data_IF_985086340995
#
_entry.id   IF_985086340995
#
_cell.length_a   1.000
_cell.length_b   1.000
_cell.length_c   1.000
_cell.angle_alpha   90.00
_cell.angle_beta   90.00
_cell.angle_gamma   90.00
#
_symmetry.space_group_name_H-M   'P 1'
#
loop_
_entity.id
_entity.type
_entity.pdbx_description
1 polymer ?
#
# COMPACT_ATOMS: atom_id res chain seq x y z
N UNK A 1 -19.34 4.52 -3.03
CA UNK A 1 -18.74 3.66 -2.68
C UNK A 1 -17.99 3.13 -3.61
N UNK A 2 -16.09 2.73 -3.97
CA UNK A 2 -15.77 2.05 -5.07
C UNK A 2 -16.04 0.94 -4.70
N UNK A 3 -16.25 -0.26 -6.24
CA UNK A 3 -16.75 -1.32 -6.49
C UNK A 3 -15.37 -2.37 -6.89
N UNK A 4 -14.93 -2.92 -5.85
CA UNK A 4 -13.98 -3.86 -5.73
C UNK A 4 -13.76 -5.20 -6.17
N UNK A 5 -13.79 -5.84 -7.10
CA UNK A 5 -13.20 -7.12 -7.46
C UNK A 5 -12.15 -7.68 -6.91
N UNK A 6 -12.06 -8.70 -6.44
CA UNK A 6 -10.52 -9.39 -5.83
C UNK A 6 -10.61 -10.63 -6.43
N UNK A 7 -8.91 -11.08 -6.95
CA UNK A 7 -8.73 -11.97 -7.25
C UNK A 7 -7.72 -12.22 -5.99
N UNK A 8 -7.68 -14.00 -5.99
CA UNK A 8 -6.22 -14.28 -5.44
C UNK A 8 -5.66 -15.88 -6.37
N UNK A 9 -4.55 -16.03 -6.02
CA UNK A 9 -3.66 -17.16 -6.85
C UNK A 9 -2.83 -17.91 -5.83
N UNK A 10 -3.85 -19.32 -5.72
CA UNK A 10 -3.51 -20.31 -4.39
C UNK A 10 -2.30 -20.86 -5.29
N UNK A 11 -0.77 -20.71 -4.45
CA UNK A 11 0.16 -21.28 -5.10
C UNK A 11 0.79 -22.84 -4.01
N UNK A 12 0.65 -23.55 -4.67
CA UNK A 12 1.01 -24.78 -4.00
C UNK A 12 0.50 -25.38 -2.70
N UNK A 13 -1.19 -25.36 -3.08
CA UNK A 13 -2.43 -25.65 -2.21
C UNK A 13 -1.77 -24.85 -0.88
N UNK A 14 -1.79 -23.60 -0.76
CA UNK A 14 -1.50 -22.77 0.79
C UNK A 14 -2.84 -23.16 1.14
N UNK A 15 -3.09 -23.99 3.03
CA UNK A 15 -4.26 -24.17 3.51
C UNK A 15 -4.68 -23.13 4.14
N UNK A 16 -4.39 -21.77 4.28
CA UNK A 16 -4.56 -20.95 4.69
C UNK A 16 -5.13 -19.79 3.38
N UNK A 17 -5.40 -19.76 2.35
CA UNK A 17 -5.63 -19.35 1.57
C UNK A 17 -7.18 -18.82 1.39
N UNK A 18 -8.07 -19.42 1.70
CA UNK A 18 -9.35 -19.05 2.09
C UNK A 18 -9.27 -17.66 3.10
N UNK A 19 -8.45 -17.91 4.13
CA UNK A 19 -7.85 -16.69 5.17
C UNK A 19 -7.68 -15.67 4.92
N UNK A 20 -6.36 -15.72 3.63
CA UNK A 20 -5.74 -14.47 3.46
C UNK A 20 -7.51 -13.64 1.95
N UNK A 21 -8.33 -14.59 1.14
CA UNK A 21 -9.19 -13.62 0.78
C UNK A 21 -10.02 -13.24 1.34
N UNK A 22 -10.61 -14.11 2.56
CA UNK A 22 -11.31 -13.47 4.07
C UNK A 22 -10.62 -11.74 4.35
N UNK A 23 -9.24 -11.81 4.47
CA UNK A 23 -8.71 -10.84 4.97
C UNK A 23 -8.11 -9.65 4.32
N UNK A 24 -8.42 -9.80 2.52
CA UNK A 24 -8.07 -9.08 1.56
C UNK A 24 -9.46 -8.42 1.38
N UNK A 25 -10.96 -9.53 1.26
CA UNK A 25 -11.74 -8.52 1.45
C UNK A 25 -11.80 -7.41 2.70
N UNK A 26 -11.62 -7.50 4.15
CA UNK A 26 -11.80 -6.66 4.95
C UNK A 26 -10.94 -5.62 4.49
N UNK A 27 -9.49 -5.58 3.98
CA UNK A 27 -9.13 -5.03 3.67
C UNK A 27 -9.28 -3.57 2.65
N UNK A 28 -9.90 -4.45 1.50
CA UNK A 28 -10.92 -3.32 1.06
C UNK A 28 -12.20 -2.66 1.50
N UNK A 29 -12.66 -3.00 2.46
CA UNK A 29 -13.96 -2.41 3.40
C UNK A 29 -13.08 -1.82 4.33
N UNK A 30 -11.71 -1.84 4.64
CA UNK A 30 -11.35 -0.75 5.04
C UNK A 30 -10.52 0.69 4.59
N UNK A 31 -10.60 0.72 3.44
CA UNK A 31 -10.37 1.39 2.31
C UNK A 31 -11.75 2.05 1.98
N UNK A 32 -13.24 1.67 2.86
CA UNK A 32 -14.51 2.64 1.97
C UNK A 32 -14.75 2.16 0.63
N UNK A 33 -14.35 0.33 0.06
CA UNK A 33 -14.53 0.14 -1.03
C UNK A 33 -15.42 -1.24 -0.36
N UNK A 34 -16.73 -1.32 -1.51
CA UNK A 34 -17.41 -2.62 -1.96
C UNK A 34 -16.85 -3.68 -2.40
N UNK A 35 -16.78 -4.74 -1.71
CA UNK A 35 -16.55 -6.28 -2.87
C UNK A 35 -17.59 -6.79 -3.39
N UNK A 36 -17.80 -6.82 -4.56
CA UNK A 36 -18.76 -7.13 -5.14
C UNK A 36 -18.62 -8.16 -5.79
N UNK A 37 -17.14 -8.93 -5.87
CA UNK A 37 -16.89 -10.61 -6.41
C UNK A 37 -15.65 -10.63 -6.54
N UNK A 38 -15.34 -12.14 -5.93
CA UNK A 38 -13.99 -13.03 -6.13
C UNK A 38 -14.19 -14.03 -7.46
N UNK A 39 -12.51 -13.93 -7.56
CA UNK A 39 -12.09 -14.90 -8.62
C UNK A 39 -10.85 -15.77 -7.78
N UNK A 40 -10.81 -16.61 -8.04
CA UNK A 40 -9.97 -18.01 -7.41
C UNK A 40 -9.02 -18.66 -8.70
N UNK A 41 -7.71 -19.00 -8.24
CA UNK A 41 -7.03 -19.88 -9.24
C UNK A 41 -5.62 -20.46 -8.17
N UNK A 42 -6.20 -21.68 -8.95
CA UNK A 42 -4.84 -22.70 -8.16
C UNK A 42 -3.85 -23.10 -9.45
N UNK A 43 -2.79 -22.50 -9.29
CA UNK A 43 -1.82 -22.98 -9.77
C UNK A 43 -0.28 -23.57 -9.36
N UNK A 44 0.44 -24.34 -10.12
CA UNK A 44 1.55 -24.45 -9.30
C UNK A 44 2.97 -23.38 -9.67
N UNK A 45 2.34 -22.71 -10.63
CA UNK A 45 3.59 -21.11 -10.87
C UNK A 45 2.48 -20.32 -11.53
N UNK A 46 3.18 -19.04 -11.07
CA UNK A 46 2.39 -17.95 -11.49
C UNK A 46 2.68 -17.11 -12.84
N UNK A 47 2.05 -16.97 -13.94
CA UNK A 47 1.81 -16.77 -15.03
C UNK A 47 3.17 -15.46 -15.38
N UNK A 48 4.13 -15.52 -15.85
CA UNK A 48 4.70 -14.25 -16.12
C UNK A 48 4.60 -13.04 -16.41
N UNK A 49 3.24 -12.92 -16.97
CA UNK A 49 3.01 -12.08 -17.74
C UNK A 49 2.00 -11.44 -17.21
N UNK A 50 0.61 -11.98 -16.53
CA UNK A 50 -0.18 -11.33 -16.24
C UNK A 50 -0.44 -12.11 -14.69
N UNK A 51 0.41 -12.62 -14.04
CA UNK A 51 -0.04 -13.51 -12.69
C UNK A 51 -0.99 -15.08 -12.83
N UNK A 52 -2.17 -14.98 -13.74
CA UNK A 52 -3.48 -15.69 -13.78
C UNK A 52 -3.09 -16.32 -15.17
N UNK A 53 -3.69 -17.39 -15.55
CA UNK A 53 -3.93 -17.67 -16.94
C UNK A 53 -4.47 -16.83 -17.53
N UNK A 54 -4.38 -17.32 -19.37
CA UNK A 54 -5.33 -16.33 -20.34
C UNK A 54 -6.77 -16.34 -19.85
N UNK A 55 -7.23 -17.46 -19.52
CA UNK A 55 -8.33 -18.04 -19.86
C UNK A 55 -9.19 -17.59 -18.29
N UNK A 56 -8.53 -17.51 -17.36
CA UNK A 56 -8.53 -16.78 -15.96
C UNK A 56 -8.90 -15.20 -16.13
N UNK A 57 -7.97 -14.40 -16.85
CA UNK A 57 -7.60 -12.93 -16.96
C UNK A 57 -9.35 -12.94 -17.72
N UNK A 58 -9.57 -13.37 -19.01
CA UNK A 58 -10.96 -13.42 -19.28
C UNK A 58 -12.10 -13.66 -18.41
N UNK A 59 -11.71 -14.37 -17.55
CA UNK A 59 -13.25 -14.84 -16.54
C UNK A 59 -12.81 -13.53 -15.59
N UNK A 60 -12.07 -12.96 -15.10
CA UNK A 60 -12.02 -12.34 -14.24
C UNK A 60 -12.25 -10.56 -15.17
N UNK A 61 -12.35 -10.49 -16.62
CA UNK A 61 -12.94 -9.32 -16.97
C UNK A 61 -14.27 -9.34 -17.32
N UNK A 62 -14.68 -10.31 -17.78
CA UNK A 62 -16.21 -10.38 -17.88
C UNK A 62 -17.16 -10.39 -16.48
N UNK A 63 -16.23 -11.54 -15.70
CA UNK A 63 -17.13 -11.16 -13.92
C UNK A 63 -17.27 -9.58 -13.62
N UNK A 64 -15.99 -8.87 -13.31
CA UNK A 64 -15.88 -7.60 -13.44
C UNK A 64 -16.52 -6.40 -13.47
N UNK A 65 -17.26 -6.49 -15.48
CA UNK A 65 -17.80 -5.97 -15.79
C UNK A 65 -19.20 -5.99 -15.95
N UNK A 66 -19.22 -7.25 -15.30
CA UNK A 66 -21.01 -7.46 -15.22
C UNK A 66 -21.46 -7.00 -14.14
N UNK A 67 -20.55 -7.57 -12.91
CA UNK A 67 -20.67 -6.86 -11.81
C UNK A 67 -20.43 -5.20 -11.36
N UNK A 68 -20.17 -4.45 -12.31
CA UNK A 68 -19.67 -3.22 -12.54
C UNK A 68 -18.70 -2.63 -11.46
N UNK A 69 -17.87 -3.57 -11.32
CA UNK A 69 -16.61 -3.67 -10.83
C UNK A 69 -15.54 -1.91 -10.87
N UNK A 70 -15.47 -0.88 -10.21
CA UNK A 70 -14.63 0.24 -10.79
C UNK A 70 -12.84 -0.50 -10.76
N UNK A 71 -12.70 -1.52 -9.78
CA UNK A 71 -11.44 -1.83 -9.63
C UNK A 71 -10.92 -3.08 -9.54
N UNK A 72 -9.97 -3.78 -10.08
CA UNK A 72 -9.31 -5.50 -9.43
C UNK A 72 -8.81 -5.51 -8.57
N UNK A 73 -8.41 -6.30 -7.55
CA UNK A 73 -7.42 -6.06 -6.42
C UNK A 73 -7.18 -7.94 -6.21
N UNK A 74 -5.83 -7.94 -6.43
CA UNK A 74 -4.94 -8.93 -6.03
C UNK A 74 -4.32 -9.30 -4.85
N UNK A 75 -4.40 -10.37 -4.37
CA UNK A 75 -4.05 -10.86 -3.07
C UNK A 75 -2.67 -10.73 -3.02
N UNK A 76 -2.12 -11.39 -4.34
CA UNK A 76 -0.53 -11.56 -4.48
C UNK A 76 0.23 -10.56 -5.13
N UNK A 77 1.16 -10.32 -4.72
CA UNK A 77 2.47 -8.83 -5.09
C UNK A 77 2.45 -9.59 -6.60
N UNK A 78 2.48 -8.04 -7.17
CA UNK A 78 2.48 -8.44 -8.79
C UNK A 78 3.94 -7.51 -9.45
N UNK A 79 4.48 -8.13 -10.24
CA UNK A 79 5.29 -7.44 -10.78
C UNK A 79 4.70 -5.99 -11.85
N UNK A 80 5.82 -5.06 -12.01
CA UNK A 80 5.41 -3.97 -13.07
C UNK A 80 4.58 -4.81 -14.22
N UNK A 81 5.17 -5.69 -14.85
CA UNK A 81 5.11 -6.03 -16.41
C UNK A 81 3.42 -6.54 -16.36
N UNK A 82 3.11 -7.90 -14.87
CA UNK A 82 1.83 -8.12 -14.87
C UNK A 82 0.70 -6.85 -14.23
N UNK A 83 0.97 -5.98 -13.77
CA UNK A 83 -0.04 -5.20 -13.17
C UNK A 83 -0.21 -4.48 -14.48
N UNK A 84 0.93 -3.72 -15.27
CA UNK A 84 0.74 -3.36 -16.83
C UNK A 84 -0.38 -4.15 -17.53
N UNK A 85 0.13 -5.01 -17.97
CA UNK A 85 -0.82 -6.20 -18.54
C UNK A 85 -2.13 -6.96 -18.57
N UNK A 86 -2.29 -6.66 -16.69
CA UNK A 86 -3.86 -6.79 -16.04
C UNK A 86 -4.06 -5.65 -16.18
N UNK A 87 -4.12 -4.35 -16.20
CA UNK A 87 -4.91 -3.95 -16.34
C UNK A 87 -5.32 -3.27 -17.50
N UNK A 88 -4.57 -3.71 -18.82
CA UNK A 88 -4.46 -3.44 -20.32
C UNK A 88 -5.88 -4.61 -20.55
N UNK A 89 -5.86 -5.22 -20.51
CA UNK A 89 -6.70 -6.86 -20.62
C UNK A 89 -7.80 -6.91 -19.76
N UNK A 90 -7.71 -6.09 -18.25
CA UNK A 90 -9.38 -6.05 -17.73
C UNK A 90 -10.10 -4.93 -18.21
N UNK A 91 -8.66 -4.00 -18.66
CA UNK A 91 -9.12 -2.32 -18.73
C UNK A 91 -10.10 -1.50 -17.72
N UNK A 92 -9.50 -1.93 -16.64
CA UNK A 92 -9.74 -1.18 -15.58
C UNK A 92 -8.73 -1.46 -14.38
N UNK A 93 -8.86 -0.24 -13.76
CA UNK A 93 -7.61 -0.03 -12.39
C UNK A 93 -7.03 -1.31 -12.06
N UNK A 94 -6.33 -1.73 -11.49
CA UNK A 94 -5.50 -2.84 -10.88
C UNK A 94 -4.55 -2.32 -9.61
N UNK A 95 -4.61 -3.07 -8.17
CA UNK A 95 -3.56 -2.97 -7.57
C UNK A 95 -3.93 -4.40 -6.86
N UNK A 96 -2.37 -4.29 -6.35
CA UNK A 96 -2.22 -5.67 -4.96
C UNK A 96 -2.63 -5.20 -3.88
N UNK A 97 -2.39 -6.32 -3.04
CA UNK A 97 -2.59 -6.38 -1.61
C UNK A 97 -1.22 -5.36 -0.74
N UNK A 98 -0.10 -5.32 -1.47
CA UNK A 98 0.74 -3.95 -0.88
C UNK A 98 -0.24 -2.73 -1.28
N UNK A 99 -0.54 -2.64 -2.32
CA UNK A 99 -0.73 -0.90 -2.61
C UNK A 99 -1.82 -0.94 -1.67
N UNK A 100 -3.06 -1.87 -1.78
CA UNK A 100 -4.24 -1.46 -0.98
C UNK A 100 -3.92 -1.42 0.54
N UNK A 101 -2.80 -1.81 1.02
CA UNK A 101 -2.43 -1.61 2.64
C UNK A 101 -1.74 -0.07 2.10
N UNK A 102 -0.91 0.17 1.85
CA UNK A 102 -0.46 1.26 1.75
C UNK A 102 -1.53 2.57 1.78
N UNK A 103 -2.68 2.15 0.99
CA UNK A 103 -3.85 3.24 0.89
C UNK A 103 -4.54 3.35 2.20
N UNK A 104 -4.70 2.45 3.03
CA UNK A 104 -5.57 1.99 4.34
C UNK A 104 -4.70 3.08 5.55
N UNK A 105 -3.21 2.91 5.22
CA UNK A 105 -2.40 4.00 6.19
C UNK A 105 -2.37 5.03 5.57
N UNK A 106 -2.42 5.32 3.96
CA UNK A 106 -2.79 6.67 3.43
C UNK A 106 -3.47 7.49 3.99
N UNK A 107 -5.12 6.92 4.22
CA UNK A 107 -6.13 7.15 4.47
C UNK A 107 -5.94 7.86 6.22
N UNK A 108 -5.34 6.60 6.93
CA UNK A 108 -5.60 6.86 8.26
C UNK A 108 -4.70 7.58 8.76
N UNK A 109 -3.47 7.79 8.54
CA UNK A 109 -1.82 8.95 8.49
C UNK A 109 -2.45 10.57 8.91
N UNK A 110 -2.21 10.77 10.29
CA UNK A 110 -3.17 12.52 10.98
C UNK A 110 -1.80 12.88 10.98
N UNK A 111 -0.45 12.18 11.51
CA UNK A 111 0.31 13.12 11.91
C UNK A 111 1.20 13.51 10.37
N UNK A 112 2.33 14.83 10.50
CA UNK A 112 2.68 14.48 9.55
C UNK A 112 4.04 13.54 9.35
N UNK A 113 4.25 13.47 10.52
CA UNK A 113 5.48 12.00 10.37
C UNK A 113 4.98 10.43 9.78
N UNK A 114 3.69 10.10 10.55
CA UNK A 114 2.96 9.01 9.69
C UNK A 114 2.39 9.26 8.23
N UNK A 115 2.34 10.76 7.68
CA UNK A 115 1.95 11.04 6.54
C UNK A 115 3.47 10.30 5.29
N UNK A 116 4.68 11.34 5.65
CA UNK A 116 6.02 10.91 5.19
C UNK A 116 6.57 9.42 5.46
N UNK A 117 6.06 8.95 6.56
CA UNK A 117 6.56 7.11 6.48
C UNK A 117 5.80 6.57 5.66
N UNK A 118 4.27 6.49 5.51
CA UNK A 118 3.05 6.39 4.61
C UNK A 118 3.98 6.74 3.09
N UNK A 119 4.63 7.16 2.69
CA UNK A 119 4.55 8.20 1.22
C UNK A 119 6.14 7.39 0.77
N UNK A 120 7.15 7.68 2.25
CA UNK A 120 8.46 6.80 1.98
C UNK A 120 8.23 5.56 1.68
N UNK A 121 7.48 4.76 2.45
CA UNK A 121 7.08 3.22 1.50
C UNK A 121 6.21 2.84 0.69
N UNK A 122 5.16 4.11 0.26
CA UNK A 122 5.14 3.98 -1.39
C UNK A 122 5.93 4.32 -2.27
N UNK A 123 7.20 5.24 -2.61
CA UNK A 123 7.85 4.95 -3.06
C UNK A 123 8.88 4.10 -3.09
N UNK A 124 9.56 3.68 -2.19
CA UNK A 124 10.26 2.36 -2.16
C UNK A 124 10.05 1.34 -2.41
N UNK A 125 8.50 1.21 -2.25
CA UNK A 125 7.31 -0.06 -3.12
C UNK A 125 7.34 0.07 -5.04
N UNK A 126 7.43 1.44 -5.31
CA UNK A 126 7.03 1.90 -6.38
C UNK A 126 8.53 2.06 -7.40
N UNK A 127 9.40 2.44 -6.84
CA UNK A 127 10.55 2.91 -7.46
C UNK A 127 11.46 1.77 -8.07
N UNK A 128 11.47 0.14 -7.73
CA UNK A 128 11.84 -1.18 -8.40
C UNK A 128 11.10 -1.34 -9.39
N UNK A 129 9.80 -0.95 -9.27
CA UNK A 129 8.67 -1.51 -10.12
C UNK A 129 8.67 -0.51 -11.33
N UNK A 130 9.18 0.90 -11.77
CA UNK A 130 9.30 1.65 -12.26
C UNK A 130 10.62 1.37 -13.45
N UNK A 131 11.90 1.17 -12.45
CA UNK A 131 13.15 0.48 -13.49
C UNK A 131 12.80 -0.80 -14.12
N UNK A 132 12.21 -2.00 -13.25
CA UNK A 132 11.77 -3.16 -13.98
C UNK A 132 11.04 -2.72 -15.37
N UNK A 133 9.80 -2.46 -15.02
CA UNK A 133 9.03 -1.35 -16.32
C UNK A 133 9.70 -1.41 -17.14
N UNK A 134 11.05 -0.26 -16.89
CA UNK A 134 12.26 0.32 -18.01
C UNK A 134 12.73 -0.79 -18.56
N UNK A 135 13.21 -1.90 -18.12
CA UNK A 135 14.05 -2.86 -18.73
C UNK A 135 12.98 -3.76 -19.43
N UNK A 136 11.98 -4.28 -18.77
CA UNK A 136 11.12 -5.10 -19.84
C UNK A 136 10.67 -4.11 -21.24
N UNK A 137 10.40 -2.85 -21.07
CA UNK A 137 10.27 -1.70 -22.56
C UNK A 137 11.53 -1.97 -22.98
N UNK A 138 12.43 -2.03 -22.76
CA UNK A 138 13.84 -1.61 -23.34
C UNK A 138 14.26 -3.11 -24.35
N UNK A 139 13.86 -4.19 -23.84
CA UNK A 139 13.84 -5.72 -24.24
C UNK A 139 12.97 -5.98 -25.32
N UNK A 140 11.48 -5.58 -25.10
CA UNK A 140 10.06 -5.68 -25.80
C UNK A 140 10.56 -4.69 -27.21
N UNK A 141 11.29 -3.34 -27.37
CA UNK A 141 11.49 -2.37 -28.29
C UNK A 141 13.19 -2.94 -29.26
N UNK A 142 13.22 -3.97 -28.99
CA UNK A 142 14.56 -4.82 -29.97
C UNK A 142 14.47 -5.09 -31.53
N UNK A 143 12.98 -5.72 -31.70
CA UNK A 143 12.49 -6.05 -32.92
C UNK A 143 11.81 -5.45 -34.07
N UNK A 144 11.80 -4.09 -33.65
CA UNK A 144 11.21 -3.43 -34.35
C UNK A 144 11.74 -1.83 -35.17
N UNK A 145 12.47 -1.52 -36.19
CA UNK A 145 13.24 -0.29 -36.41
C UNK A 145 12.42 0.85 -36.44
N UNK A 146 11.78 1.18 -35.62
CA UNK A 146 11.78 3.12 -35.39
C UNK A 146 12.77 3.81 -34.06
N UNK A 147 14.07 4.04 -35.06
CA UNK A 147 14.94 4.69 -34.31
C UNK A 147 14.36 5.42 -33.28
N UNK A 148 13.42 6.91 -33.81
CA UNK A 148 13.60 8.42 -33.55
C UNK A 148 12.73 8.51 -32.12
N UNK A 149 11.93 8.04 -31.60
CA UNK A 149 11.30 7.88 -30.20
C UNK A 149 11.77 7.63 -28.85
N UNK A 150 12.76 6.32 -29.32
CA UNK A 150 12.95 5.58 -28.43
C UNK A 150 13.79 6.40 -26.91
N UNK A 151 14.78 6.97 -27.77
CA UNK A 151 15.71 7.67 -26.50
C UNK A 151 14.96 8.82 -25.53
N UNK A 152 13.84 9.39 -26.32
CA UNK A 152 13.40 10.50 -25.33
C UNK A 152 12.46 9.91 -24.54
N UNK A 153 11.58 8.83 -24.63
CA UNK A 153 10.89 7.77 -23.72
C UNK A 153 11.66 7.33 -22.91
N UNK A 154 12.87 6.97 -22.99
CA UNK A 154 13.85 6.59 -22.17
C UNK A 154 15.20 7.49 -21.10
N UNK A 155 14.65 8.64 -22.08
CA UNK A 155 15.57 9.72 -20.81
C UNK A 155 14.24 10.23 -20.06
N UNK A 156 12.99 10.04 -20.56
CA UNK A 156 12.08 10.40 -19.44
C UNK A 156 12.03 9.93 -18.08
N UNK A 157 11.72 8.37 -18.83
CA UNK A 157 11.89 7.93 -17.32
C UNK A 157 12.83 7.80 -16.59
N UNK A 158 13.84 8.26 -16.87
CA UNK A 158 15.07 8.13 -16.23
C UNK A 158 14.58 9.62 -15.41
N UNK A 159 14.54 10.35 -16.08
CA UNK A 159 14.32 11.69 -15.16
C UNK A 159 13.59 11.70 -13.70
N UNK A 160 12.35 11.09 -14.51
CA UNK A 160 11.35 10.72 -13.54
C UNK A 160 11.76 9.72 -11.87
N UNK A 161 12.41 8.77 -12.73
CA UNK A 161 13.38 7.98 -11.69
C UNK A 161 14.12 8.72 -10.57
N UNK A 162 15.02 9.44 -10.78
CA UNK A 162 15.79 10.55 -10.57
C UNK A 162 15.49 11.46 -9.26
N UNK A 163 14.13 11.70 -9.62
CA UNK A 163 12.91 12.69 -9.48
C UNK A 163 13.01 12.06 -8.56
N UNK A 164 11.82 11.02 -8.31
CA UNK A 164 11.41 10.28 -6.70
C UNK A 164 12.59 9.62 -6.17
N UNK A 165 13.98 9.37 -7.13
CA UNK A 165 14.73 9.38 -5.83
C UNK A 165 15.95 9.95 -4.74
N UNK A 166 15.28 11.35 -5.64
CA UNK A 166 15.91 12.38 -4.85
C UNK A 166 14.71 12.58 -3.92
N UNK A 167 13.40 12.67 -4.27
CA UNK A 167 12.12 12.87 -3.25
C UNK A 167 12.08 11.78 -1.97
N UNK A 168 12.34 10.81 -2.32
CA UNK A 168 12.82 9.43 -1.32
C UNK A 168 13.70 10.17 -0.46
N UNK A 169 15.09 10.32 -0.90
CA UNK A 169 16.39 11.34 -0.13
C UNK A 169 15.99 12.17 0.78
N UNK A 170 15.18 13.06 0.27
CA UNK A 170 14.59 14.27 1.18
C UNK A 170 13.59 14.20 2.25
N UNK A 171 12.50 12.93 2.27
CA UNK A 171 11.67 12.63 2.93
C UNK A 171 12.54 11.87 3.58
N UNK A 172 13.35 10.93 3.60
CA UNK A 172 14.31 10.04 4.84
C UNK A 172 14.70 11.03 5.39
N UNK A 173 14.95 12.52 5.17
CA UNK A 173 16.25 13.35 6.09
C UNK A 173 14.76 13.74 7.03
N UNK A 174 13.95 14.23 6.68
CA UNK A 174 13.10 14.93 6.75
C UNK A 174 12.46 13.75 8.53
N UNK A 175 12.44 12.57 7.82
CA UNK A 175 12.18 12.02 9.29
C UNK A 175 12.93 11.53 10.10
N UNK A 176 14.59 11.82 9.58
CA UNK A 176 15.42 11.29 10.16
C UNK A 176 15.37 13.07 11.84
N UNK A 177 15.12 14.22 11.25
CA UNK A 177 14.93 15.38 11.24
C UNK A 177 14.13 15.29 12.78
N UNK A 178 12.87 14.69 12.64
CA UNK A 178 11.51 14.56 13.07
C UNK A 178 12.19 13.28 14.02
N UNK A 179 12.33 12.32 14.19
CA UNK A 179 12.83 11.44 15.24
C UNK A 179 14.26 12.02 15.71
N UNK A 180 14.89 12.86 15.34
CA UNK A 180 15.75 13.67 16.57
C UNK A 180 15.12 15.01 17.30
N UNK A 181 14.86 15.69 16.73
CA UNK A 181 13.31 16.45 17.83
C UNK A 181 12.75 15.43 19.01
N UNK A 182 12.11 14.25 18.62
CA UNK A 182 11.54 13.82 19.56
C UNK A 182 12.15 13.27 20.63
N UNK A 183 13.60 12.73 20.01
CA UNK A 183 14.78 12.03 21.11
C UNK A 183 14.86 13.05 21.98
N UNK A 184 15.32 14.55 21.34
CA UNK A 184 15.39 15.76 22.49
C UNK A 184 14.55 15.85 23.33
N UNK A 185 13.37 16.09 22.50
CA UNK A 185 11.70 15.98 23.69
C UNK A 185 11.88 14.84 24.92
N UNK A 186 12.66 13.73 24.40
CA UNK A 186 12.26 12.68 25.28
C UNK A 186 13.23 12.78 26.44
N UNK A 187 14.33 13.15 25.85
CA UNK A 187 15.17 13.27 27.37
C UNK A 187 15.27 14.73 28.07
N UNK A 188 14.63 15.92 27.68
CA UNK A 188 14.25 16.93 28.49
C UNK A 188 12.66 16.12 30.00
N UNK A 189 12.47 15.59 28.60
CA UNK A 189 10.90 14.89 29.77
C UNK A 189 11.93 13.78 31.05
N UNK A 190 12.93 13.38 30.21
CA UNK A 190 13.69 12.32 30.91
C UNK A 190 14.34 12.85 32.78
N UNK A 191 14.74 14.17 32.03
CA UNK A 191 15.91 15.04 33.14
C UNK A 191 14.89 15.77 33.97
N UNK A 192 13.54 15.59 33.72
CA UNK A 192 12.45 17.01 34.83
C UNK A 192 12.01 16.08 35.89
N UNK A 193 12.57 14.99 36.00
CA UNK A 193 11.72 14.15 36.74
C UNK A 193 10.51 13.66 37.61
N UNK A 194 9.66 14.00 36.57
CA UNK A 194 8.46 13.54 36.47
C UNK A 194 8.00 12.19 36.33
N UNK A 195 7.69 11.52 37.49
CA UNK A 195 7.41 10.27 37.60
C UNK A 195 6.79 9.97 35.69
N UNK A 196 6.92 8.63 35.10
CA UNK A 196 5.53 8.19 34.02
C UNK A 196 5.51 6.91 34.11
N UNK A 197 3.78 7.06 34.10
CA UNK A 197 3.29 5.77 33.62
C UNK A 197 2.73 5.42 32.62
N UNK A 198 2.88 4.01 32.29
CA UNK A 198 2.33 3.69 31.11
C UNK A 198 1.34 3.26 31.49
N UNK A 199 0.03 2.99 30.83
CA UNK A 199 -1.82 2.18 31.00
C UNK A 199 -1.18 1.16 29.91
N UNK A 200 -1.01 0.07 29.72
CA UNK A 200 -0.78 -0.86 29.24
C UNK A 200 -2.17 -1.96 29.19
N UNK A 201 -2.72 -3.06 27.71
CA UNK A 201 -3.82 -3.86 28.18
C UNK A 201 -4.47 -3.59 26.90
N UNK A 202 -5.27 -4.59 26.34
CA UNK A 202 -5.77 -4.96 25.58
C UNK A 202 -7.14 -3.92 25.06
N UNK A 203 -7.28 -3.97 23.46
CA UNK A 203 -8.40 -3.15 23.06
C UNK A 203 -9.21 -3.29 23.87
N UNK A 204 -10.09 -2.17 24.34
CA UNK A 204 -11.56 -2.03 25.00
C UNK A 204 -11.10 -2.23 26.45
N UNK A 205 -9.94 -2.22 26.97
CA UNK A 205 -9.74 -2.62 28.86
C UNK A 205 -10.33 -1.36 29.30
N UNK A 206 -10.74 -0.30 28.99
CA UNK A 206 -10.83 1.04 29.59
C UNK A 206 -10.00 1.81 29.77
N UNK A 207 -8.73 1.80 29.06
CA UNK A 207 -7.82 2.09 29.30
C UNK A 207 -7.82 4.32 28.92
N UNK A 208 -8.35 4.57 28.11
CA UNK A 208 -8.85 5.52 27.37
C UNK A 208 -9.92 6.22 28.87
N UNK A 209 -10.80 5.65 29.55
CA UNK A 209 -11.56 6.05 30.35
C UNK A 209 -10.73 6.39 31.66
N UNK A 210 -10.01 5.57 32.03
CA UNK A 210 -8.64 5.65 32.78
C UNK A 210 -8.56 7.10 32.88
N UNK A 211 -7.51 7.36 31.50
CA UNK A 211 -6.69 8.66 31.10
C UNK A 211 -7.89 9.91 31.58
N UNK A 212 -9.08 9.75 30.90
CA UNK A 212 -10.39 10.62 30.80
C UNK A 212 -10.15 10.73 31.86
N UNK A 213 -10.43 9.97 33.57
CA UNK A 213 -10.97 10.51 34.78
C UNK A 213 -9.48 11.00 35.51
N UNK A 214 -8.28 10.87 35.19
CA UNK A 214 -7.49 11.35 35.39
C UNK A 214 -7.43 12.97 34.94
N UNK A 215 -7.47 12.87 33.80
CA UNK A 215 -7.38 14.29 33.24
C UNK A 215 -9.06 15.27 33.52
N UNK A 216 -9.56 14.72 33.81
CA UNK A 216 -10.85 15.29 34.57
C UNK A 216 -10.57 15.61 35.70
N UNK A 217 -9.94 14.41 36.93
CA UNK A 217 -9.78 15.23 37.92
C UNK A 217 -8.87 16.61 38.32
N UNK A 218 -7.73 16.19 37.07
CA UNK A 218 -6.64 17.08 37.39
C UNK A 218 -7.49 18.78 37.02
N UNK A 219 -8.12 18.69 35.78
CA UNK A 219 -8.88 20.42 35.52
C UNK A 219 -10.04 20.49 36.46
N UNK A 220 -10.80 20.12 37.35
CA UNK A 220 -11.20 20.52 38.47
C UNK A 220 -10.55 20.83 39.17
N UNK A 221 -9.46 20.18 39.51
CA UNK A 221 -8.55 20.83 40.84
C UNK A 221 -7.73 22.34 40.49
N UNK A 222 -7.61 22.39 39.07
CA UNK A 222 -7.14 23.76 38.54
C UNK A 222 -8.32 25.10 38.80
N UNK A 223 -9.65 24.49 38.74
CA UNK A 223 -10.79 25.73 38.80
C UNK A 223 -11.00 25.75 40.09
N UNK A 224 -10.06 25.36 40.70
CA UNK A 224 -10.60 25.50 42.61
C UNK A 224 -9.64 26.82 43.27
N UNK A 225 -8.28 26.77 42.52
CA UNK A 225 -7.53 27.42 42.76
C UNK A 225 -7.21 29.01 41.93
#
# INVERSE_FOLDING_TARGET
MERAFIVGVNLDGDSNFELSMDELASLAQACEMEVVGRAEQNMEYANTATYIGAGKVEEVRQAAEYLEADIVIFDNALSPVQLRNLQRELDKPVMDRTTLILEIFSTRAKTREAKLQVEVARLQYMLPRLVGLHDALSRQGGASGAMSNKGAGEKKLELDRRRLEQRLTNMKRELDLIAGEQRTQRQKRARSGIPRVALVGYTNAGKSTIMNMLLGAYVKDEEKQ
#
